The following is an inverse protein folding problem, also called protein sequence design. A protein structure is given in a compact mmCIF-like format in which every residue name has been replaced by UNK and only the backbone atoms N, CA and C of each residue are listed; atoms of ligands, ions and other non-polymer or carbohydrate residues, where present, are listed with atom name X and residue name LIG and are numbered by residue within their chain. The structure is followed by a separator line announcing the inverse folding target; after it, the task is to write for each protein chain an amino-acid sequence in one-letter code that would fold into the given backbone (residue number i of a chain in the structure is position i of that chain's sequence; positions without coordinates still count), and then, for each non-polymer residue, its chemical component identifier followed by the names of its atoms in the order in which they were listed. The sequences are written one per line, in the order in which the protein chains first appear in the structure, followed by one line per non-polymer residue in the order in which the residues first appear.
data_IF_916521719635
#
_entry.id   IF_916521719635
#
_cell.length_a   1.000
_cell.length_b   1.000
_cell.length_c   1.000
_cell.angle_alpha   90.00
_cell.angle_beta   90.00
_cell.angle_gamma   90.00
#
_symmetry.space_group_name_H-M   'P 1'
#
loop_
_entity.id
_entity.type
_entity.pdbx_description
1 polymer ?
#
# COMPACT_ATOMS: atom_id res chain seq x y z
N UNK A 1 19.36 16.73 19.16
CA UNK A 1 17.88 16.45 18.74
C UNK A 1 17.59 15.83 17.44
N UNK A 2 17.41 14.76 17.00
CA UNK A 2 16.66 14.24 15.97
C UNK A 2 15.95 15.00 15.10
N UNK A 3 14.66 15.85 15.47
CA UNK A 3 13.79 16.32 14.66
C UNK A 3 14.17 18.19 15.13
N UNK A 4 14.00 18.42 13.68
CA UNK A 4 13.92 20.13 14.20
C UNK A 4 12.17 20.35 14.84
N UNK A 5 11.90 21.29 15.82
CA UNK A 5 10.85 21.90 16.44
C UNK A 5 9.68 22.18 15.18
N UNK A 6 9.92 22.42 14.26
CA UNK A 6 9.17 22.94 13.47
C UNK A 6 8.94 21.71 12.15
N UNK A 7 9.56 20.45 12.14
CA UNK A 7 9.04 19.31 11.47
C UNK A 7 8.38 18.62 12.53
N UNK A 8 7.87 18.83 13.76
CA UNK A 8 7.25 17.45 14.55
C UNK A 8 6.05 17.70 13.98
N UNK A 9 5.32 18.61 14.04
CA UNK A 9 3.90 18.48 13.82
C UNK A 9 3.56 17.79 12.21
N UNK A 10 4.08 18.47 11.04
CA UNK A 10 4.24 17.58 9.73
C UNK A 10 4.50 16.16 10.11
N UNK A 11 6.17 16.24 10.61
CA UNK A 11 5.70 14.11 10.79
C UNK A 11 5.13 13.66 11.53
N UNK A 12 4.65 14.40 12.51
CA UNK A 12 3.23 13.63 13.26
C UNK A 12 2.33 13.23 12.75
N UNK A 13 1.77 14.55 10.97
CA UNK A 13 0.67 14.07 10.49
C UNK A 13 0.60 13.36 9.37
N UNK A 14 2.40 12.75 9.07
CA UNK A 14 2.92 11.67 8.34
C UNK A 14 2.38 10.33 9.30
N UNK A 15 2.80 10.28 10.03
CA UNK A 15 2.57 8.94 11.20
C UNK A 15 0.88 8.49 11.73
N UNK A 16 0.29 10.00 11.71
CA UNK A 16 -0.85 10.04 11.65
C UNK A 16 -1.79 9.04 10.37
N UNK A 17 -1.35 9.51 9.07
CA UNK A 17 -1.74 8.67 7.99
C UNK A 17 -1.37 7.65 8.00
N UNK A 18 -0.23 6.88 8.40
CA UNK A 18 0.28 5.63 8.22
C UNK A 18 -0.62 5.25 9.04
N UNK A 19 -0.62 5.10 10.40
CA UNK A 19 -1.49 4.77 11.56
C UNK A 19 -2.34 4.38 11.15
N UNK A 20 -3.81 5.61 10.64
CA UNK A 20 -4.77 5.02 9.52
C UNK A 20 -4.87 3.99 8.77
N UNK A 21 -3.58 4.04 8.11
CA UNK A 21 -3.52 2.91 6.92
C UNK A 21 -3.36 1.70 7.89
N UNK A 22 -2.75 0.94 8.75
CA UNK A 22 -1.83 0.21 9.15
C UNK A 22 -3.69 -0.18 10.17
N UNK A 23 -4.37 0.54 10.59
CA UNK A 23 -5.61 0.20 10.79
C UNK A 23 -6.82 -0.68 10.07
N UNK A 24 -6.89 -0.03 8.85
CA UNK A 24 -7.07 -0.03 7.27
C UNK A 24 -6.88 -1.40 7.04
N UNK A 25 -5.65 -2.03 7.21
CA UNK A 25 -4.84 -3.22 6.83
C UNK A 25 -5.22 -3.96 7.99
N UNK A 26 -4.92 -3.54 9.12
CA UNK A 26 -5.53 -5.13 10.07
C UNK A 26 -6.81 -5.19 10.14
N UNK A 27 -7.69 -4.26 9.59
CA UNK A 27 -9.12 -4.99 9.47
C UNK A 27 -9.39 -5.36 8.30
N UNK A 28 -9.05 -5.13 7.18
CA UNK A 28 -8.69 -6.13 5.89
C UNK A 28 -7.88 -7.51 6.37
N UNK A 29 -7.13 -7.14 7.04
CA UNK A 29 -6.36 -8.83 6.78
C UNK A 29 -7.06 -9.92 7.62
N UNK A 30 -7.92 -9.16 8.71
CA UNK A 30 -8.93 -9.90 9.40
C UNK A 30 -10.11 -10.12 8.82
N UNK A 31 -10.93 -9.58 8.00
CA UNK A 31 -11.88 -9.94 6.96
C UNK A 31 -11.40 -11.02 5.27
N UNK A 32 -10.51 -10.57 5.57
CA UNK A 32 -9.61 -12.00 4.86
C UNK A 32 -9.49 -13.08 4.63
N UNK A 33 -8.97 -12.97 6.75
CA UNK A 33 -8.64 -14.80 7.00
C UNK A 33 -10.00 -15.63 7.28
N UNK A 34 -11.27 -14.68 7.19
CA UNK A 34 -12.57 -15.57 7.17
C UNK A 34 -12.78 -15.80 5.34
N UNK A 35 -12.04 -15.78 4.52
CA UNK A 35 -12.63 -15.93 3.35
C UNK A 35 -11.40 -16.39 2.81
N UNK A 36 -10.62 -16.65 3.58
CA UNK A 36 -9.13 -17.88 3.31
C UNK A 36 -9.54 -19.42 3.13
N UNK A 37 -9.22 -20.10 1.64
CA UNK A 37 -9.57 -21.23 1.24
C UNK A 37 -9.05 -22.31 2.20
N UNK A 38 -7.82 -21.77 2.36
CA UNK A 38 -7.10 -23.06 3.05
C UNK A 38 -6.13 -22.22 4.72
N UNK A 39 -5.55 -23.29 6.12
CA UNK A 39 -5.30 -22.88 6.85
C UNK A 39 -4.11 -22.02 7.03
N UNK A 40 -3.31 -22.16 6.31
CA UNK A 40 -2.00 -21.76 5.91
C UNK A 40 -2.05 -20.01 5.65
N UNK A 41 -3.14 -19.57 4.84
CA UNK A 41 -3.47 -18.57 4.42
C UNK A 41 -4.07 -17.35 5.46
N UNK A 42 -5.32 -18.32 6.24
CA UNK A 42 -5.66 -18.11 7.38
C UNK A 42 -4.94 -18.09 8.18
N UNK A 43 -4.50 -18.64 8.61
CA UNK A 43 -2.93 -18.39 9.65
C UNK A 43 -1.88 -16.81 9.34
N UNK A 44 -1.52 -17.07 8.03
CA UNK A 44 -0.85 -15.65 7.72
C UNK A 44 -1.38 -14.38 7.86
N UNK A 45 -2.89 -14.16 7.34
CA UNK A 45 -3.30 -13.16 7.50
C UNK A 45 -3.99 -13.15 8.58
N UNK A 46 -3.98 -13.73 9.37
CA UNK A 46 -4.16 -13.02 11.36
C UNK A 46 -3.03 -13.01 11.40
N UNK A 47 -1.95 -13.28 11.71
CA UNK A 47 -0.58 -12.93 12.00
C UNK A 47 -0.40 -11.41 11.38
N UNK A 48 -0.79 -11.31 10.16
CA UNK A 48 -0.56 -9.87 9.50
C UNK A 48 -1.69 -9.26 10.35
N UNK A 49 -2.46 -9.33 10.59
CA UNK A 49 -3.72 -8.27 11.30
C UNK A 49 -3.14 -8.29 12.91
N UNK A 50 -2.52 -8.95 13.13
CA UNK A 50 -1.82 -8.42 14.49
C UNK A 50 -0.71 -7.85 14.43
N UNK A 51 -0.08 -7.78 13.11
CA UNK A 51 1.56 -7.29 13.29
C UNK A 51 0.85 -5.44 12.82
N UNK A 52 -0.22 -5.57 12.04
CA UNK A 52 -0.61 -3.92 11.59
C UNK A 52 -1.65 -3.74 12.85
N UNK A 53 -1.72 -4.13 13.76
CA UNK A 53 -1.94 -3.29 14.78
C UNK A 53 -1.47 -2.99 15.60
N UNK A 54 0.01 -3.86 16.03
CA UNK A 54 1.26 -2.97 16.65
C UNK A 54 2.06 -2.38 15.91
N UNK A 55 2.29 -1.59 14.61
CA UNK A 55 2.41 -1.07 13.77
C UNK A 55 1.87 0.32 14.05
N UNK A 56 0.31 0.14 14.16
CA UNK A 56 -0.14 1.62 14.36
C UNK A 56 -0.23 1.96 16.01
N UNK A 57 0.36 0.99 16.95
CA UNK A 57 0.88 1.45 17.94
C UNK A 57 2.01 2.06 17.99
N UNK A 58 3.01 1.77 17.53
CA UNK A 58 4.33 2.32 17.24
C UNK A 58 4.36 3.23 16.56
N UNK A 59 3.35 3.79 15.22
CA UNK A 59 2.93 5.05 15.16
C UNK A 59 2.56 5.88 16.42
N UNK A 60 1.21 5.55 17.03
CA UNK A 60 0.66 6.25 17.80
C UNK A 60 1.60 6.50 19.33
N UNK A 61 2.76 5.78 19.67
CA UNK A 61 3.31 6.40 20.53
C UNK A 61 4.55 7.28 19.46
N UNK A 62 4.96 7.36 18.60
CA UNK A 62 5.95 8.30 17.84
C UNK A 62 4.99 9.83 18.28
N UNK A 63 3.65 9.84 17.22
CA UNK A 63 2.97 10.74 17.69
C UNK A 63 2.75 11.19 18.98
N UNK A 64 2.47 10.50 19.74
CA UNK A 64 2.66 10.64 21.14
C UNK A 64 4.05 11.85 22.14
N UNK A 65 5.14 11.03 21.12
CA UNK A 65 6.56 11.84 21.50
C UNK A 65 6.56 13.13 20.82
N UNK A 66 5.76 13.06 19.66
CA UNK A 66 6.72 14.25 18.68
C UNK A 66 5.71 15.68 18.84
N UNK A 67 4.20 15.19 18.80
CA UNK A 67 3.38 16.33 19.22
C UNK A 67 2.24 15.75 19.81
N UNK A 68 2.44 15.43 21.23
CA UNK A 68 1.10 15.13 21.85
C UNK A 68 -0.11 15.35 21.41
N UNK A 69 -0.23 17.19 20.99
CA UNK A 69 -1.96 17.51 20.51
C UNK A 69 -2.15 16.99 19.38
N UNK A 70 -1.66 16.08 18.39
CA UNK A 70 -2.01 14.88 17.57
C UNK A 70 -2.31 13.96 18.18
N UNK A 71 -2.02 13.62 19.22
CA UNK A 71 -3.03 12.05 19.37
C UNK A 71 -4.05 11.66 19.61
N UNK A 72 -5.23 13.01 18.89
CA UNK A 72 -6.42 12.71 18.83
C UNK A 72 -6.98 12.01 17.42
N UNK A 73 -8.52 11.29 17.41
CA UNK A 73 -8.80 10.92 15.89
C UNK A 73 -8.12 12.15 14.96
N UNK A 74 -7.45 11.93 13.73
CA UNK A 74 -7.52 12.70 12.88
C UNK A 74 -8.11 11.69 11.49
N UNK A 75 -9.54 12.63 11.22
CA UNK A 75 -10.09 12.05 10.09
C UNK A 75 -9.46 12.05 9.34
N UNK A 76 -10.18 10.63 8.46
CA UNK A 76 -9.23 9.99 7.35
C UNK A 76 -8.83 10.99 5.75
N UNK A 77 -7.97 10.77 5.53
CA UNK A 77 -8.33 11.96 3.74
C UNK A 77 -9.55 11.12 3.03
N UNK A 78 -9.87 12.37 2.21
CA UNK A 78 -10.93 11.65 1.64
C UNK A 78 -10.78 10.45 0.29
N UNK A 79 -9.68 10.64 -0.21
CA UNK A 79 -8.73 9.54 -1.16
C UNK A 79 -8.82 7.95 0.07
N UNK A 80 -8.29 7.88 1.12
CA UNK A 80 -8.31 6.75 2.08
C UNK A 80 -9.87 6.62 2.27
N UNK A 81 -10.49 7.09 2.55
CA UNK A 81 -12.12 7.29 3.22
C UNK A 81 -12.94 5.96 2.02
N UNK A 82 -12.26 7.06 0.97
CA UNK A 82 -13.15 6.18 -0.70
C UNK A 82 -12.40 4.77 -0.52
N UNK A 83 -10.70 4.46 -0.25
CA UNK A 83 -10.37 3.31 -0.91
C UNK A 83 -10.97 2.18 0.35
N UNK A 84 -10.88 2.90 1.54
CA UNK A 84 -11.16 1.94 2.86
C UNK A 84 -13.08 1.31 1.64
N UNK A 85 -13.65 1.98 1.46
CA UNK A 85 -15.25 1.98 1.02
C UNK A 85 -15.24 0.98 -0.13
N UNK A 86 -14.05 0.95 -0.83
CA UNK A 86 -13.97 0.10 -1.41
C UNK A 86 -13.79 -1.65 -1.45
N UNK A 87 -12.81 -1.18 -0.76
CA UNK A 87 -12.35 -2.51 -0.12
C UNK A 87 -13.66 -3.04 0.85
N UNK A 88 -13.86 -2.89 1.77
CA UNK A 88 -15.18 -2.90 2.36
C UNK A 88 -16.56 -3.55 1.55
N UNK A 89 -16.67 -3.40 -0.01
CA UNK A 89 -17.49 -3.87 -0.23
C UNK A 89 -16.56 -4.78 -1.31
N UNK A 90 -15.64 -5.30 -1.75
CA UNK A 90 -14.75 -6.26 -2.52
C UNK A 90 -15.00 -7.28 -0.84
N UNK A 91 -14.80 -6.92 0.51
CA UNK A 91 -15.29 -8.41 1.09
C UNK A 91 -16.54 -8.61 1.51
N UNK A 92 -17.32 -7.45 1.60
CA UNK A 92 -18.60 -8.17 1.36
C UNK A 92 -19.42 -8.62 0.08
N UNK A 93 -18.68 -8.90 -0.72
CA UNK A 93 -18.51 -9.49 -2.12
C UNK A 93 -18.08 -10.68 -1.92
N UNK A 94 -17.38 -11.09 -1.00
CA UNK A 94 -16.29 -12.27 -0.91
C UNK A 94 -15.04 -12.23 -2.01
N UNK A 95 -14.95 -10.72 -2.53
CA UNK A 95 -14.05 -10.91 -3.46
C UNK A 95 -12.90 -11.09 -2.94
N UNK A 96 -12.01 -12.64 -2.35
CA UNK A 96 -10.52 -12.52 -1.79
C UNK A 96 -9.30 -11.45 -2.49
N UNK A 97 -9.83 -11.85 -4.21
CA UNK A 97 -8.80 -11.65 -5.23
C UNK A 97 -8.36 -10.17 -5.40
N UNK A 98 -9.60 -9.08 -5.40
CA UNK A 98 -9.69 -7.98 -5.19
C UNK A 98 -8.87 -7.41 -3.88
N UNK A 99 -9.59 -8.04 -2.89
CA UNK A 99 -8.81 -7.46 -1.75
C UNK A 99 -7.54 -7.37 -1.30
N UNK A 100 -6.77 -8.83 -2.16
CA UNK A 100 -5.56 -9.06 -1.81
C UNK A 100 -4.31 -8.05 -2.58
N UNK A 101 -5.23 -7.75 -4.26
CA UNK A 101 -4.62 -6.86 -4.36
C UNK A 101 -4.98 -5.45 -4.27
N UNK A 102 -5.52 -5.09 -3.56
CA UNK A 102 -6.19 -3.76 -2.66
C UNK A 102 -5.11 -3.28 -1.34
N UNK A 103 -5.15 -4.13 -0.88
CA UNK A 103 -4.59 -4.51 0.13
C UNK A 103 -2.88 -4.72 0.14
N UNK A 104 -2.96 -5.76 0.12
CA UNK A 104 -1.30 -6.61 0.01
C UNK A 104 -0.59 -5.86 -1.01
N UNK A 105 -1.01 -5.64 -1.91
CA UNK A 105 -0.18 -5.25 -3.12
C UNK A 105 -0.15 -3.90 -3.25
N UNK A 106 -1.07 -3.29 -2.91
CA UNK A 106 -1.35 -1.59 -3.29
C UNK A 106 -1.03 -1.26 -2.48
N UNK A 107 -1.71 -1.41 -0.67
CA UNK A 107 -1.45 -0.37 0.28
C UNK A 107 -0.71 -0.61 0.94
N UNK A 108 -0.18 -1.94 0.79
CA UNK A 108 1.39 -2.46 1.08
C UNK A 108 2.60 -2.17 0.98
N UNK A 109 2.45 -1.65 -0.46
CA UNK A 109 3.42 -1.25 -1.82
C UNK A 109 3.96 0.22 -1.60
N UNK A 110 2.57 1.11 -0.97
CA UNK A 110 2.71 2.20 -0.85
C UNK A 110 3.16 3.08 0.58
N UNK A 111 2.82 1.55 1.53
CA UNK A 111 3.67 1.65 3.16
C UNK A 111 4.58 1.74 3.10
N UNK A 112 5.00 0.52 2.11
CA UNK A 112 6.72 -0.18 1.94
C UNK A 112 7.64 0.82 1.35
N UNK A 113 6.88 1.89 0.35
CA UNK A 113 7.72 3.24 -0.04
C UNK A 113 7.88 3.31 0.86
N UNK A 114 6.92 4.25 1.60
CA UNK A 114 7.29 5.34 2.54
C UNK A 114 7.98 5.08 3.41
N UNK A 115 8.20 3.76 4.22
CA UNK A 115 9.09 3.65 5.19
C UNK A 115 10.37 3.28 4.56
N UNK A 116 10.53 2.29 4.06
CA UNK A 116 11.86 2.82 3.05
C UNK A 116 12.65 3.85 3.17
N UNK A 117 11.64 4.81 2.44
CA UNK A 117 12.46 6.27 2.82
C UNK A 117 12.57 6.95 4.14
N UNK A 118 11.50 6.75 4.65
CA UNK A 118 11.57 6.95 6.26
C UNK A 118 13.33 6.41 6.97
N UNK A 119 13.38 5.33 6.99
CA UNK A 119 13.98 5.02 7.19
C UNK A 119 15.50 5.04 6.52
N UNK A 120 15.66 5.50 5.29
CA UNK A 120 17.06 5.89 4.66
C UNK A 120 17.40 7.17 5.28
N UNK A 121 16.15 8.42 5.78
CA UNK A 121 16.33 9.55 6.50
C UNK A 121 16.88 9.22 7.55
N UNK A 122 16.51 8.36 8.77
CA UNK A 122 16.80 7.85 9.93
C UNK A 122 17.93 7.32 10.11
N UNK A 123 18.47 5.99 9.57
CA UNK A 123 19.74 5.89 9.23
C UNK A 123 20.88 6.64 8.86
N UNK A 124 21.06 7.53 7.94
CA UNK A 124 21.64 8.69 7.65
C UNK A 124 21.95 9.52 9.09
N UNK A 125 21.01 9.65 9.94
CA UNK A 125 21.04 10.07 11.30
C UNK A 125 21.39 9.68 12.44
N UNK A 126 22.00 8.14 12.05
CA UNK A 126 22.11 7.49 13.30
C UNK A 126 21.12 6.75 14.29
N UNK A 127 19.41 7.06 13.84
CA UNK A 127 18.31 7.11 14.73
C UNK A 127 18.34 5.91 15.82
N UNK A 128 17.89 5.78 17.38
CA UNK A 128 17.96 4.90 17.96
C UNK A 128 16.83 3.87 16.73
N UNK A 129 16.42 2.60 17.51
CA UNK A 129 16.01 1.85 17.18
C UNK A 129 16.07 1.13 15.43
N UNK A 130 17.19 0.70 15.32
CA UNK A 130 17.71 0.13 14.43
C UNK A 130 16.96 -0.95 13.74
N UNK A 131 17.06 -1.71 14.84
CA UNK A 131 16.28 -3.49 14.93
C UNK A 131 14.86 -3.18 14.90
N UNK A 132 14.11 -2.32 15.23
CA UNK A 132 12.57 -2.19 15.52
C UNK A 132 12.64 -2.39 13.85
N UNK A 133 12.73 -1.32 13.47
CA UNK A 133 12.86 -0.19 12.15
C UNK A 133 12.70 -1.12 10.79
N UNK A 134 14.01 -1.86 11.08
CA UNK A 134 14.48 -2.58 10.36
C UNK A 134 13.06 -3.91 10.24
N UNK A 135 12.62 -4.59 11.75
CA UNK A 135 11.57 -5.61 11.78
C UNK A 135 10.58 -5.21 11.32
N UNK A 136 9.84 -3.41 11.04
CA UNK A 136 8.82 -3.25 10.55
C UNK A 136 8.99 -3.74 9.05
N UNK A 137 9.72 -3.19 8.24
CA UNK A 137 10.19 -3.42 7.06
C UNK A 137 10.01 -4.74 6.64
N UNK A 138 10.69 -5.50 7.38
CA UNK A 138 10.59 -6.82 6.88
C UNK A 138 9.11 -7.95 6.55
N UNK A 139 8.24 -7.01 7.78
CA UNK A 139 7.09 -7.49 7.91
C UNK A 139 6.16 -7.06 6.73
N UNK A 140 6.42 -5.79 6.30
CA UNK A 140 5.59 -5.34 5.02
C UNK A 140 6.54 -6.01 3.72
N UNK A 141 7.57 -5.82 4.00
CA UNK A 141 7.70 -7.18 2.63
C UNK A 141 7.35 -8.02 2.35
N UNK A 142 7.21 -8.57 3.82
CA UNK A 142 6.72 -10.23 3.80
C UNK A 142 4.90 -10.20 3.56
N UNK A 143 4.20 -8.93 3.71
CA UNK A 143 2.83 -8.82 3.27
C UNK A 143 2.62 -8.53 2.39
N UNK A 144 3.57 -7.49 1.60
CA UNK A 144 3.41 -7.38 0.06
C UNK A 144 3.85 -8.36 -0.56
N UNK A 145 4.94 -9.86 -0.42
CA UNK A 145 5.25 -10.27 -1.16
C UNK A 145 4.20 -11.66 -1.30
N UNK A 146 3.26 -12.07 -0.04
CA UNK A 146 2.50 -12.66 0.23
C UNK A 146 1.63 -12.08 -1.00
N UNK A 147 0.67 -11.31 -1.05
CA UNK A 147 -0.11 -10.75 -2.09
C UNK A 147 0.64 -11.08 -3.26
N UNK A 148 1.29 -10.59 -3.79
CA UNK A 148 1.92 -10.84 -5.33
C UNK A 148 1.79 -12.24 -5.28
N UNK A 149 2.13 -13.55 -4.48
CA UNK A 149 2.50 -14.67 -4.60
C UNK A 149 0.97 -15.32 -4.84
N UNK A 150 0.27 -15.17 -3.72
CA UNK A 150 -1.04 -15.27 -3.80
C UNK A 150 -1.34 -14.96 -4.88
N UNK A 151 -1.67 -14.17 -5.58
CA UNK A 151 -2.54 -13.41 -7.15
C UNK A 151 -1.59 -14.31 -7.65
N UNK A 152 -0.21 -14.40 -8.12
CA UNK A 152 -0.01 -14.89 -9.31
C UNK A 152 -0.61 -16.65 -9.39
N UNK A 153 -0.57 -17.35 -7.74
CA UNK A 153 -1.15 -19.05 -8.04
C UNK A 153 -3.18 -19.01 -8.14
N UNK A 154 -3.55 -17.69 -7.88
CA UNK A 154 -4.94 -17.70 -8.15
C UNK A 154 -4.95 -17.28 -9.80
N UNK A 155 -4.32 -16.57 -10.43
CA UNK A 155 -4.04 -16.02 -12.10
C UNK A 155 -3.63 -18.15 -12.75
N UNK A 156 -2.94 -18.52 -12.28
CA UNK A 156 -2.08 -20.14 -12.54
C UNK A 156 -3.92 -21.20 -12.75
N UNK A 157 -4.44 -20.79 -11.51
CA UNK A 157 -4.94 -21.75 -11.48
C UNK A 157 -6.48 -20.93 -11.85
N UNK A 158 -6.96 -20.21 -12.71
CA UNK A 158 -8.28 -19.59 -13.46
C UNK A 158 -8.90 -19.26 -12.81
N UNK A 159 -8.63 -18.94 -11.68
CA UNK A 159 -9.24 -18.26 -10.30
C UNK A 159 -9.85 -16.95 -10.24
N UNK A 160 -8.96 -16.40 -10.77
CA UNK A 160 -9.03 -14.67 -11.39
C UNK A 160 -7.91 -14.51 -12.99
N UNK A 161 -7.90 -13.51 -13.31
CA UNK A 161 -6.87 -12.61 -13.97
C UNK A 161 -6.82 -11.50 -14.04
N UNK A 162 -5.75 -11.27 -14.38
CA UNK A 162 -5.04 -9.43 -14.32
C UNK A 162 -6.05 -8.65 -15.17
N UNK A 163 -6.72 -8.94 -15.93
CA UNK A 163 -7.60 -8.15 -16.74
C UNK A 163 -8.92 -7.85 -16.43
N UNK A 164 -9.64 -8.59 -15.22
CA UNK A 164 -10.52 -8.90 -14.64
C UNK A 164 -10.18 -7.62 -13.21
N UNK A 165 -9.61 -7.80 -13.02
CA UNK A 165 -8.91 -6.90 -11.38
C UNK A 165 -8.34 -5.37 -12.31
N UNK A 166 -7.88 -5.57 -13.24
CA UNK A 166 -7.59 -4.21 -14.10
C UNK A 166 -8.02 -2.71 -13.92
N UNK A 167 -9.61 -3.02 -14.04
CA UNK A 167 -10.19 -1.88 -14.00
C UNK A 167 -10.47 -1.28 -12.16
N UNK A 168 -10.54 -2.29 -11.52
CA UNK A 168 -10.50 -2.24 -9.99
C UNK A 168 -9.00 -1.45 -9.29
N UNK A 169 -8.20 -2.44 -9.69
CA UNK A 169 -6.27 -1.95 -9.79
C UNK A 169 -5.88 -0.33 -10.03
N UNK A 170 -7.00 0.14 -11.50
CA UNK A 170 -6.54 1.45 -11.80
C UNK A 170 -7.12 2.58 -10.84
N UNK A 171 -8.51 1.83 -10.17
CA UNK A 171 -9.16 3.08 -9.07
C UNK A 171 -8.28 2.87 -8.18
N UNK A 172 -7.49 1.91 -7.27
CA UNK A 172 -7.03 2.07 -5.82
C UNK A 172 -5.72 3.00 -6.21
N UNK A 173 -4.79 2.52 -7.12
CA UNK A 173 -3.71 3.24 -7.99
C UNK A 173 -4.28 4.40 -7.92
N UNK A 174 -5.23 5.18 -8.62
CA UNK A 174 -5.20 6.51 -8.56
C UNK A 174 -6.05 7.13 -7.08
N UNK A 175 -6.48 6.26 -6.22
CA UNK A 175 -6.62 6.71 -4.70
C UNK A 175 -5.11 6.71 -4.13
N UNK A 176 -4.46 5.98 -4.05
CA UNK A 176 -2.62 6.05 -3.79
C UNK A 176 -2.02 7.44 -3.66
N UNK A 177 -2.23 7.34 -5.71
CA UNK A 177 -1.23 8.59 -5.68
C UNK A 177 -2.66 10.09 -5.37
N UNK A 178 -4.01 9.68 -5.36
CA UNK A 178 -4.64 11.30 -4.44
C UNK A 178 -4.16 11.17 -3.07
N UNK A 179 -3.99 10.07 -2.36
CA UNK A 179 -3.49 10.19 -0.66
C UNK A 179 -2.04 10.82 -0.47
N UNK A 180 -1.11 10.48 -1.97
CA UNK A 180 0.29 11.22 -2.09
C UNK A 180 0.09 12.28 -1.61
N UNK A 181 -0.76 12.92 -3.25
CA UNK A 181 -1.66 14.26 -3.57
C UNK A 181 -1.57 15.40 -2.14
N UNK A 182 -2.71 14.71 -1.31
CA UNK A 182 -3.09 15.70 -0.63
C UNK A 182 -2.49 15.86 0.76
N UNK A 183 -1.42 15.37 0.68
CA UNK A 183 0.29 15.37 1.88
C UNK A 183 1.88 16.24 0.91
N UNK A 184 1.71 16.98 -0.28
CA UNK A 184 2.22 16.97 -0.78
C UNK A 184 2.83 18.79 -0.49
N UNK A 185 2.03 19.67 0.49
CA UNK A 185 2.38 20.53 1.64
C UNK A 185 3.32 20.25 2.53
N UNK A 186 2.86 18.84 3.03
CA UNK A 186 3.89 18.46 4.43
C UNK A 186 5.20 17.74 3.74
N UNK A 187 5.20 16.69 2.73
CA UNK A 187 6.11 17.00 2.07
C UNK A 187 7.03 17.98 2.40
N UNK A 188 6.72 19.05 1.64
CA UNK A 188 7.21 20.46 1.27
C UNK A 188 8.08 20.55 2.34
N UNK A 189 7.37 21.03 3.85
CA UNK A 189 7.57 21.16 4.84
C UNK A 189 8.74 20.54 5.53
N UNK A 190 9.05 18.91 5.55
CA UNK A 190 9.69 18.31 5.22
C UNK A 190 11.28 18.22 4.68
N UNK A 191 11.06 19.15 3.51
CA UNK A 191 11.84 19.01 2.45
C UNK A 191 12.05 17.83 1.68
N UNK A 192 10.93 17.41 1.34
CA UNK A 192 11.20 16.19 0.56
C UNK A 192 10.09 16.49 -0.87
N UNK A 193 10.19 15.40 -2.18
CA UNK A 193 9.31 15.81 -3.14
C UNK A 193 7.89 15.11 -3.44
N UNK A 194 6.70 15.23 -3.17
CA UNK A 194 6.15 14.35 -3.30
C UNK A 194 5.95 13.86 -4.61
N UNK A 195 6.21 14.03 -5.81
CA UNK A 195 6.17 13.27 -7.24
C UNK A 195 7.30 12.42 -7.20
N UNK A 196 8.63 12.58 -6.29
CA UNK A 196 9.28 11.35 -6.29
C UNK A 196 8.43 10.16 -5.19
N UNK A 197 7.81 10.76 -4.28
CA UNK A 197 7.62 9.59 -3.66
C UNK A 197 6.25 9.09 -4.60
N UNK A 198 5.27 9.59 -5.08
CA UNK A 198 4.53 9.16 -6.00
C UNK A 198 5.33 8.09 -6.82
N UNK A 199 6.31 8.58 -7.28
CA UNK A 199 7.27 7.07 -8.19
C UNK A 199 7.52 6.25 -7.66
N UNK A 200 7.67 6.50 -6.72
CA UNK A 200 8.26 5.21 -5.76
C UNK A 200 7.42 4.11 -5.54
N UNK A 201 6.20 4.53 -4.94
CA UNK A 201 4.97 3.45 -5.17
C UNK A 201 4.76 2.59 -6.21
N UNK A 202 5.00 3.36 -7.23
CA UNK A 202 4.92 2.66 -8.88
C UNK A 202 6.32 1.55 -8.92
N UNK A 203 7.46 0.93 -8.35
CA UNK A 203 7.97 0.29 -8.21
C UNK A 203 7.55 -1.04 -7.62
N UNK A 204 6.42 -0.59 -6.40
CA UNK A 204 5.80 -1.98 -5.70
C UNK A 204 4.83 -2.54 -6.69
N UNK A 205 4.54 -1.58 -8.02
CA UNK A 205 3.42 -2.15 -8.63
C UNK A 205 3.76 -3.32 -9.78
N UNK A 206 2.55 -4.58 -9.77
CA UNK A 206 3.19 -5.51 -10.25
C UNK A 206 3.02 -5.04 -11.78
N UNK A 207 3.64 -6.02 -12.74
CA UNK A 207 3.83 -5.31 -14.33
C UNK A 207 2.40 -5.29 -14.94
N UNK A 208 1.75 -6.28 -14.53
CA UNK A 208 0.26 -6.05 -14.88
C UNK A 208 -0.39 -5.15 -14.65
N UNK A 209 -0.31 -4.26 -13.33
CA UNK A 209 -0.98 -3.43 -13.45
C UNK A 209 -0.74 -1.92 -13.67
N UNK A 210 0.51 -1.66 -14.06
CA UNK A 210 1.88 -1.09 -14.17
C UNK A 210 0.65 -0.68 -15.68
N UNK A 211 -0.01 0.75 -15.87
CA UNK A 211 -0.44 1.63 -16.86
C UNK A 211 0.27 1.38 -18.26
N UNK A 212 1.71 2.02 -17.66
CA UNK A 212 2.92 2.09 -19.08
C UNK A 212 3.01 0.55 -19.97
N UNK A 213 2.83 -0.50 -19.24
CA UNK A 213 2.83 -1.48 -19.67
C UNK A 213 1.98 -2.36 -20.47
N UNK A 214 0.84 -1.92 -20.06
CA UNK A 214 -0.51 -2.22 -20.54
C UNK A 214 -1.17 -1.34 -21.68
N UNK A 215 -0.30 0.03 -21.81
CA UNK A 215 -0.03 0.64 -23.32
C UNK A 215 0.28 0.11 -24.42
N UNK A 216 1.95 -0.01 -24.05
CA UNK A 216 2.30 -0.70 -25.06
C UNK A 216 2.08 -2.17 -25.34
N UNK A 217 1.40 -3.06 -24.85
CA UNK A 217 0.55 -3.84 -25.22
C UNK A 217 -0.61 -3.82 -26.04
N UNK A 218 -1.34 -2.84 -25.91
CA UNK A 218 -2.42 -2.19 -26.41
C UNK A 218 -2.12 -1.02 -27.69
N UNK A 219 -0.74 -1.19 -28.05
CA UNK A 219 -0.11 -0.36 -29.01
C UNK A 219 0.55 -0.90 -29.64
N UNK A 220 0.62 -2.72 -29.84
CA UNK A 220 0.83 -3.64 -30.92
C UNK A 220 -0.16 -3.52 -31.55
N UNK A 221 0.35 -3.44 -33.19
CA UNK A 221 -0.72 -3.61 -34.14
C UNK A 221 -0.75 -5.58 -33.92
N UNK A 222 -2.46 -5.85 -34.27
CA UNK A 222 -2.76 -7.02 -34.51
C UNK A 222 -1.77 -7.44 -35.92
N UNK A 223 -1.08 -8.24 -36.03
CA UNK A 223 -0.05 -8.80 -37.45
C UNK A 223 -0.56 -10.07 -37.92
N UNK A 224 -1.83 -10.50 -37.49
CA UNK A 224 -2.58 -11.58 -37.90
C UNK A 224 -3.53 -10.70 -38.91
N UNK A 225 -3.99 -9.58 -39.46
CA UNK A 225 -4.30 -9.60 -40.71
C UNK A 225 -3.43 -9.24 -41.89
N UNK A 226 -2.63 -9.98 -42.00
CA UNK A 226 -2.25 -10.34 -43.89
C UNK A 226 -3.36 -10.20 -44.41
N UNK A 227 -3.78 -10.00 -45.99
CA UNK A 227 -4.46 -9.78 -46.82
C UNK A 227 -3.56 -11.11 -47.55
N UNK A 228 -4.74 -12.19 -47.94
CA UNK A 228 -4.73 -13.37 -48.59
C UNK A 228 -4.65 -12.40 -49.96
N UNK A 229 -3.26 -12.55 -50.85
CA UNK A 229 -3.70 -12.04 -52.38
C UNK A 229 -4.10 -12.93 -53.07
N UNK A 230 -5.06 -13.01 -53.38
CA UNK A 230 -5.63 -14.55 -54.29
C UNK A 230 -5.64 -13.43 -56.08
N UNK A 231 -4.45 -14.58 -56.17
CA UNK A 231 -3.64 -14.72 -57.63
C UNK A 231 -4.95 -15.02 -58.30
#
# INVERSE_FOLDING_TARGET
MFIHPDKRAPIARLLQFLRDGEYLASDCARAQAQLAPDSGMHRFLRSQARQESYHAIVFQANIAWLAPRHLGTCPLLPPMERYRALIEDAIRRGDLAETLMAEQIILEGLGEAILVRIEKGLAKRNAPFERLRRMLLQQEEAHHGFGCRTLDRMFAAGVTTPEVLWGRGQEYLGLTHAMVATLADLFTSIGEDATAWAADVGRYVPKWLNPDVQRRVNAVPDVSASPVAVA
#
